data_IF_731356077599
#
_entry.id   IF_731356077599
#
_cell.length_a   1.000
_cell.length_b   1.000
_cell.length_c   1.000
_cell.angle_alpha   90.00
_cell.angle_beta   90.00
_cell.angle_gamma   90.00
#
_symmetry.space_group_name_H-M   'P 1'
#
loop_
_entity.id
_entity.type
_entity.pdbx_description
1 polymer ?
#
# COMPACT_ATOMS: atom_id res chain seq x y z
N UNK A 1 -51.13 21.90 -7.14
CA UNK A 1 -51.21 20.88 -6.76
C UNK A 1 -50.86 20.00 -8.44
N UNK A 2 -49.23 20.39 -9.04
CA UNK A 2 -49.48 19.71 -9.80
C UNK A 2 -47.96 20.25 -10.33
N UNK A 3 -46.69 19.89 -9.33
CA UNK A 3 -45.32 19.68 -9.18
C UNK A 3 -44.74 18.46 -7.93
N UNK A 4 -45.30 17.89 -8.04
CA UNK A 4 -45.27 16.45 -6.83
C UNK A 4 -44.82 14.64 -7.56
N UNK A 5 -45.04 15.06 -9.10
CA UNK A 5 -45.26 13.38 -9.70
C UNK A 5 -43.72 13.10 -11.05
N UNK A 6 -43.09 14.21 -10.84
CA UNK A 6 -41.86 13.86 -11.61
C UNK A 6 -40.58 13.33 -10.96
N UNK A 7 -40.75 13.07 -9.82
CA UNK A 7 -39.21 13.04 -8.77
C UNK A 7 -38.66 11.44 -8.47
N UNK A 8 -39.65 10.79 -8.68
CA UNK A 8 -39.76 9.42 -7.97
C UNK A 8 -39.36 8.24 -9.42
N UNK A 9 -39.00 8.16 -10.29
CA UNK A 9 -38.40 7.35 -11.62
C UNK A 9 -37.20 7.22 -11.86
N UNK A 10 -36.37 8.39 -11.61
CA UNK A 10 -35.07 7.92 -11.83
C UNK A 10 -33.92 7.54 -10.52
N UNK A 11 -34.66 6.82 -9.74
CA UNK A 11 -33.83 5.99 -8.58
C UNK A 11 -34.51 4.15 -9.63
N UNK A 12 -33.94 4.16 -10.59
CA UNK A 12 -33.62 2.62 -10.85
C UNK A 12 -32.49 2.77 -11.61
N UNK A 13 -31.59 1.43 -10.30
CA UNK A 13 -30.20 1.02 -11.14
C UNK A 13 -29.40 2.02 -11.82
N UNK A 14 -28.21 2.07 -11.61
CA UNK A 14 -26.80 1.92 -11.49
C UNK A 14 -26.04 1.88 -10.37
N UNK A 15 -26.31 0.46 -9.76
CA UNK A 15 -25.39 -0.44 -9.32
C UNK A 15 -24.89 -1.25 -10.34
N UNK A 16 -24.01 -0.55 -11.41
CA UNK A 16 -23.29 -0.89 -12.06
C UNK A 16 -21.66 -0.57 -12.05
N UNK A 17 -20.55 -1.77 -11.40
CA UNK A 17 -19.40 -2.20 -11.71
C UNK A 17 -19.22 -2.28 -10.21
N UNK A 18 -19.37 -3.79 -9.67
CA UNK A 18 -18.71 -4.29 -8.66
C UNK A 18 -18.74 -5.59 -8.52
N UNK A 19 -19.57 -5.90 -9.26
CA UNK A 19 -19.88 -7.60 -9.93
C UNK A 19 -19.06 -8.39 -10.83
N UNK A 20 -18.21 -7.30 -11.46
CA UNK A 20 -17.09 -8.14 -12.91
C UNK A 20 -15.92 -8.41 -12.03
N UNK A 21 -15.24 -7.96 -10.70
CA UNK A 21 -14.14 -8.18 -10.55
C UNK A 21 -14.43 -9.83 -9.40
N UNK A 22 -16.18 -9.40 -8.57
CA UNK A 22 -16.02 -10.42 -8.05
C UNK A 22 -16.21 -12.51 -8.58
N UNK A 23 -16.17 -12.09 -9.93
CA UNK A 23 -16.30 -13.42 -10.71
C UNK A 23 -15.08 -14.00 -10.88
N UNK A 24 -14.19 -13.30 -10.62
CA UNK A 24 -12.59 -13.87 -11.14
C UNK A 24 -11.64 -13.88 -9.92
N UNK A 25 -12.43 -14.09 -9.23
CA UNK A 25 -11.60 -14.56 -7.77
C UNK A 25 -12.27 -14.88 -6.78
N UNK A 26 -12.30 -16.18 -6.55
CA UNK A 26 -12.82 -17.11 -5.10
C UNK A 26 -12.55 -16.09 -4.05
N UNK A 27 -12.68 -14.98 -4.04
CA UNK A 27 -12.61 -13.86 -3.06
C UNK A 27 -13.23 -12.83 -2.61
N UNK A 28 -14.40 -13.62 -1.04
CA UNK A 28 -15.47 -12.52 -0.88
C UNK A 28 -15.23 -11.22 0.16
N UNK A 29 -13.87 -11.17 -0.21
CA UNK A 29 -13.22 -10.12 0.72
C UNK A 29 -13.46 -8.86 0.45
N UNK A 30 -13.74 -7.83 -0.77
CA UNK A 30 -13.63 -6.48 -0.94
C UNK A 30 -15.18 -6.12 -1.51
N UNK A 31 -16.05 -5.32 -0.81
CA UNK A 31 -17.03 -4.79 -1.21
C UNK A 31 -17.10 -2.80 -1.17
N UNK A 32 -16.63 -2.32 -2.60
CA UNK A 32 -16.48 -1.17 -2.48
C UNK A 32 -17.88 0.02 -2.70
N UNK A 33 -17.70 0.32 -1.68
CA UNK A 33 -18.85 1.44 -1.80
C UNK A 33 -18.72 2.85 -2.86
N UNK A 34 -19.25 3.02 -3.86
CA UNK A 34 -18.92 4.46 -4.63
C UNK A 34 -20.03 5.26 -4.25
N UNK A 35 -20.50 6.30 -3.57
CA UNK A 35 -21.83 7.21 -3.76
C UNK A 35 -21.83 8.25 -4.47
N UNK A 36 -22.34 8.54 -5.69
CA UNK A 36 -21.52 9.63 -6.43
C UNK A 36 -23.20 10.61 -6.94
N UNK A 37 -23.24 11.66 -6.00
CA UNK A 37 -24.61 12.61 -5.67
C UNK A 37 -24.09 14.58 -6.00
N UNK A 38 -24.66 14.78 -7.50
CA UNK A 38 -24.51 16.10 -7.92
C UNK A 38 -23.76 16.92 -6.79
N UNK A 39 -22.50 18.04 -7.81
CA UNK A 39 -22.19 18.88 -7.59
C UNK A 39 -22.90 20.15 -7.11
N UNK A 40 -22.26 20.77 -5.74
CA UNK A 40 -22.23 22.15 -5.50
C UNK A 40 -21.05 22.48 -4.42
N UNK A 41 -20.25 23.52 -4.45
CA UNK A 41 -19.47 23.74 -3.31
C UNK A 41 -19.94 23.38 -2.02
N UNK A 42 -19.09 23.39 -0.95
CA UNK A 42 -20.30 23.03 0.56
C UNK A 42 -20.82 21.94 0.67
N UNK A 43 -20.29 21.05 0.41
CA UNK A 43 -21.24 19.49 0.59
C UNK A 43 -20.43 18.62 1.40
N UNK A 44 -21.30 17.61 2.43
CA UNK A 44 -20.91 16.73 2.98
C UNK A 44 -21.63 15.23 2.81
N UNK A 45 -21.01 14.39 2.62
CA UNK A 45 -22.03 12.88 2.57
C UNK A 45 -22.80 12.82 3.91
N UNK A 46 -24.23 12.86 3.34
CA UNK A 46 -25.29 12.45 4.35
C UNK A 46 -24.70 10.74 5.53
N UNK A 47 -25.57 10.83 6.50
CA UNK A 47 -25.09 10.10 7.37
C UNK A 47 -26.29 8.87 6.93
N UNK A 48 -27.25 9.20 6.16
CA UNK A 48 -28.42 8.41 6.37
C UNK A 48 -28.29 7.76 4.73
N UNK A 49 -27.42 7.85 3.96
CA UNK A 49 -27.32 6.87 2.83
C UNK A 49 -26.42 5.79 3.01
N UNK A 50 -25.23 6.27 3.66
CA UNK A 50 -23.88 5.90 4.10
C UNK A 50 -24.51 4.76 5.03
N UNK A 51 -24.91 5.05 6.32
CA UNK A 51 -25.54 4.07 7.13
C UNK A 51 -26.45 3.06 6.24
N UNK A 52 -27.89 3.29 5.59
CA UNK A 52 -28.32 2.01 4.73
C UNK A 52 -27.57 1.32 3.75
N UNK A 53 -26.87 1.62 3.50
CA UNK A 53 -25.72 1.37 2.30
C UNK A 53 -24.96 0.15 2.99
N UNK A 54 -24.37 0.38 4.52
CA UNK A 54 -23.73 -0.26 5.13
C UNK A 54 -24.53 -1.37 5.62
N UNK A 55 -25.92 -1.11 5.97
CA UNK A 55 -26.57 -1.97 6.77
C UNK A 55 -27.00 -3.11 5.33
N UNK A 56 -27.18 -2.83 4.31
CA UNK A 56 -27.36 -3.58 2.92
C UNK A 56 -25.71 -4.69 2.83
N UNK A 57 -25.10 -3.78 2.67
CA UNK A 57 -23.09 -4.90 3.08
C UNK A 57 -23.43 -5.81 3.97
N UNK A 58 -23.56 -5.23 5.11
CA UNK A 58 -23.64 -6.16 6.50
C UNK A 58 -24.75 -7.29 6.03
N UNK A 59 -25.98 -7.02 5.67
CA UNK A 59 -26.91 -7.93 5.73
C UNK A 59 -26.55 -9.25 4.27
N UNK A 60 -25.86 -9.00 3.56
CA UNK A 60 -25.57 -9.22 2.34
C UNK A 60 -24.33 -10.46 3.17
N UNK A 61 -23.55 -10.04 3.83
CA UNK A 61 -21.98 -10.66 4.55
C UNK A 61 -22.85 -12.05 4.94
N UNK A 62 -24.02 -11.51 6.03
CA UNK A 62 -24.54 -12.49 6.75
C UNK A 62 -25.53 -13.58 6.41
N UNK A 63 -26.00 -13.41 5.02
CA UNK A 63 -26.39 -13.95 4.03
C UNK A 63 -25.51 -15.13 3.44
N UNK A 64 -24.24 -14.44 3.11
CA UNK A 64 -23.00 -15.58 2.66
C UNK A 64 -22.73 -16.44 4.06
N UNK A 65 -23.11 -16.45 5.32
CA UNK A 65 -22.18 -17.14 5.97
C UNK A 65 -21.29 -16.20 6.91
N UNK A 66 -20.87 -14.99 6.21
CA UNK A 66 -19.55 -14.20 6.40
C UNK A 66 -20.10 -13.30 7.66
N UNK A 67 -18.91 -13.08 8.82
CA UNK A 67 -19.48 -12.18 9.35
C UNK A 67 -19.22 -10.86 9.08
N UNK A 68 -19.87 -9.59 9.54
CA UNK A 68 -19.50 -8.19 8.87
C UNK A 68 -18.05 -7.37 8.67
N UNK A 69 -17.34 -7.97 9.38
CA UNK A 69 -15.98 -8.00 9.31
C UNK A 69 -15.77 -6.22 9.96
N UNK A 70 -14.49 -5.12 9.50
CA UNK A 70 -14.23 -4.01 10.22
C UNK A 70 -14.54 -3.33 8.78
N UNK A 71 -15.37 -1.87 9.43
CA UNK A 71 -15.60 -0.66 8.63
C UNK A 71 -14.54 -0.26 8.96
N UNK A 72 -13.71 0.30 7.53
CA UNK A 72 -13.00 1.31 7.52
C UNK A 72 -13.18 2.56 6.74
N UNK A 73 -13.12 3.51 7.20
CA UNK A 73 -13.28 5.09 6.87
C UNK A 73 -11.68 5.91 6.59
N UNK A 74 -11.37 6.17 5.13
CA UNK A 74 -10.73 6.52 4.24
C UNK A 74 -10.78 8.06 4.92
N UNK A 75 -9.57 8.21 5.90
CA UNK A 75 -10.09 9.94 6.64
C UNK A 75 -7.85 10.13 6.65
N UNK A 76 -7.61 11.63 5.87
CA UNK A 76 -6.38 11.38 6.16
C UNK A 76 -5.99 11.77 7.80
N UNK A 77 -6.81 12.23 8.91
CA UNK A 77 -6.85 11.89 10.25
C UNK A 77 -6.94 10.61 10.53
N UNK A 78 -6.89 9.53 9.58
CA UNK A 78 -6.79 8.08 10.27
C UNK A 78 -5.29 7.81 10.49
N UNK A 79 -5.17 6.26 11.04
CA UNK A 79 -3.80 6.00 10.99
C UNK A 79 -2.96 5.90 10.02
N UNK A 80 -1.92 6.23 9.42
CA UNK A 80 -0.98 5.29 8.62
C UNK A 80 -1.21 4.29 8.20
N UNK A 81 -1.58 3.86 6.72
CA UNK A 81 -1.28 2.69 6.19
C UNK A 81 -0.10 2.37 6.07
N UNK A 82 0.28 1.18 6.62
CA UNK A 82 1.54 0.28 6.26
C UNK A 82 1.24 -1.04 6.12
N UNK A 83 2.65 -1.85 6.01
CA UNK A 83 3.08 -3.33 5.41
C UNK A 83 2.14 -3.77 7.04
N UNK A 84 2.54 -3.60 7.91
CA UNK A 84 1.88 -4.52 8.97
C UNK A 84 -0.19 -4.35 9.15
N UNK A 85 -0.58 -2.94 9.07
CA UNK A 85 -1.69 -2.59 8.65
C UNK A 85 -2.19 -3.88 7.62
N UNK A 86 -2.06 -4.04 6.61
CA UNK A 86 -2.03 -4.67 5.48
C UNK A 86 -2.05 -6.03 5.94
N UNK A 87 -1.17 -6.63 6.62
CA UNK A 87 -1.12 -8.12 7.15
C UNK A 87 -2.11 -8.49 7.93
N UNK A 88 -2.50 -7.58 8.68
CA UNK A 88 -3.68 -7.65 10.04
C UNK A 88 -4.78 -7.72 9.10
N UNK A 89 -4.89 -6.72 8.52
CA UNK A 89 -6.71 -6.89 7.53
C UNK A 89 -6.66 -8.06 6.52
N UNK A 90 -5.31 -8.52 5.75
CA UNK A 90 -5.70 -9.47 5.23
C UNK A 90 -5.98 -10.97 5.99
N UNK A 91 -5.97 -11.13 7.68
CA UNK A 91 -6.84 -11.81 8.51
C UNK A 91 -8.27 -11.79 8.41
N UNK A 92 -8.88 -11.08 8.00
CA UNK A 92 -10.04 -10.62 8.12
C UNK A 92 -11.18 -10.87 7.22
N UNK A 93 -11.92 -11.83 7.07
CA UNK A 93 -13.13 -12.35 6.14
C UNK A 93 -13.68 -11.39 5.43
N UNK A 94 -14.42 -9.93 5.57
CA UNK A 94 -14.53 -8.97 4.97
C UNK A 94 -14.25 -7.49 5.73
N UNK A 95 -14.11 -7.36 5.00
CA UNK A 95 -13.97 -5.10 4.95
C UNK A 95 -14.88 -4.60 4.31
N UNK A 96 -15.26 -3.40 4.88
CA UNK A 96 -16.08 -2.48 4.03
C UNK A 96 -15.50 -1.12 4.44
N UNK A 97 -15.15 -0.71 3.06
CA UNK A 97 -14.81 0.72 2.83
C UNK A 97 -15.64 2.02 2.88
N UNK A 98 -15.60 2.73 3.31
CA UNK A 98 -16.45 4.24 3.83
C UNK A 98 -15.46 5.22 2.63
N UNK A 99 -15.73 5.48 1.41
CA UNK A 99 -15.09 6.45 0.70
C UNK A 99 -15.79 7.79 0.93
N UNK A 100 -14.89 8.76 1.58
CA UNK A 100 -15.03 10.18 1.52
C UNK A 100 -15.02 10.78 0.11
N UNK A 101 -15.69 11.51 0.29
CA UNK A 101 -16.09 12.74 -1.32
C UNK A 101 -16.51 14.43 -0.80
N UNK A 102 -16.08 15.02 -1.50
CA UNK A 102 -16.25 16.13 -1.57
C UNK A 102 -15.43 16.73 -0.08
N UNK A 103 -15.99 17.55 1.14
CA UNK A 103 -15.41 18.11 2.34
C UNK A 103 -15.40 17.38 3.27
N UNK A 104 -15.70 15.79 2.62
CA UNK A 104 -16.09 14.79 3.63
C UNK A 104 -17.54 14.39 3.58
N UNK A 105 -17.48 13.63 5.10
CA UNK A 105 -18.53 13.16 5.33
C UNK A 105 -19.48 13.82 6.42
N UNK A 106 -20.83 13.85 7.00
CA UNK A 106 -21.18 13.75 8.25
C UNK A 106 -20.62 12.91 9.19
N UNK A 107 -20.58 13.41 11.00
CA UNK A 107 -19.74 12.76 11.16
C UNK A 107 -20.08 11.48 12.44
N UNK A 108 -21.67 11.44 11.71
CA UNK A 108 -22.28 10.79 12.55
C UNK A 108 -22.06 9.12 12.21
N UNK A 109 -21.31 9.19 10.66
CA UNK A 109 -21.04 8.37 10.01
C UNK A 109 -19.95 7.45 10.99
N UNK A 110 -18.99 8.02 11.95
CA UNK A 110 -18.44 7.35 12.99
C UNK A 110 -18.73 6.36 13.62
N UNK A 111 -19.84 6.43 13.85
CA UNK A 111 -20.97 5.27 14.92
C UNK A 111 -20.46 3.89 14.30
N UNK A 112 -20.02 3.85 12.83
CA UNK A 112 -20.40 2.55 12.39
C UNK A 112 -18.77 2.32 11.36
N UNK A 113 -17.95 2.54 12.37
CA UNK A 113 -16.38 2.76 11.67
C UNK A 113 -15.80 2.24 13.18
N UNK A 114 -14.99 1.13 12.60
CA UNK A 114 -13.98 0.38 13.40
C UNK A 114 -12.64 0.69 13.28
N UNK A 115 -12.03 1.21 12.19
CA UNK A 115 -10.70 1.93 11.57
C UNK A 115 -10.82 3.39 10.92
N UNK A 116 -9.78 3.75 10.91
CA UNK A 116 -9.45 4.92 10.13
C UNK A 116 -8.34 5.24 9.72
N UNK A 117 -8.29 4.86 7.98
CA UNK A 117 -7.20 5.05 7.46
C UNK A 117 -6.61 6.17 6.87
N UNK A 118 -5.43 6.72 6.87
CA UNK A 118 -4.93 7.38 5.73
C UNK A 118 -3.71 6.87 4.94
N UNK A 119 -3.42 6.65 3.68
CA UNK A 119 -2.62 6.18 2.70
C UNK A 119 -1.34 7.46 2.40
N UNK A 120 -1.24 8.35 3.67
CA UNK A 120 -0.48 9.83 3.72
C UNK A 120 -0.57 11.05 3.96
N UNK A 121 0.44 12.04 3.94
CA UNK A 121 0.24 13.35 4.30
C UNK A 121 -0.44 14.20 3.35
N UNK A 122 -1.01 14.11 2.39
CA UNK A 122 -1.37 14.68 1.29
C UNK A 122 -3.27 14.63 1.28
N UNK A 123 -4.16 15.35 0.60
CA UNK A 123 -5.43 15.64 0.22
C UNK A 123 -5.71 15.25 -1.52
N UNK A 124 -6.49 13.89 -1.09
CA UNK A 124 -7.21 13.72 -2.43
C UNK A 124 -8.69 13.97 -2.71
N UNK A 125 -9.22 14.08 -3.97
CA UNK A 125 -10.70 14.51 -3.92
C UNK A 125 -11.93 13.76 -3.11
N UNK A 126 -11.21 12.29 -3.21
CA UNK A 126 -11.85 11.14 -2.68
C UNK A 126 -11.27 10.09 -2.13
N UNK A 127 -12.11 9.09 -1.70
CA UNK A 127 -11.41 8.15 -1.18
C UNK A 127 -11.22 6.64 -1.56
N UNK A 128 -11.62 6.54 -2.92
CA UNK A 128 -11.81 5.65 -4.13
C UNK A 128 -10.39 5.22 -3.97
N UNK A 129 -9.07 5.67 -4.20
CA UNK A 129 -7.73 5.71 -4.62
C UNK A 129 -7.28 5.17 -3.29
N UNK A 130 -7.53 5.59 -2.03
CA UNK A 130 -6.87 5.38 -0.81
C UNK A 130 -7.69 3.72 -0.73
N UNK A 131 -8.66 3.25 -1.00
CA UNK A 131 -9.28 2.48 -1.05
C UNK A 131 -8.64 1.28 -1.93
N UNK A 132 -8.55 1.35 -2.77
CA UNK A 132 -7.93 0.84 -4.33
C UNK A 132 -6.50 0.08 -3.99
N UNK A 133 -5.88 1.17 -3.44
CA UNK A 133 -4.69 1.32 -2.84
C UNK A 133 -4.53 -0.17 -1.44
N UNK A 134 -5.43 0.49 -0.70
CA UNK A 134 -5.40 -0.76 0.19
C UNK A 134 -5.72 -2.15 -0.11
N UNK A 135 -6.66 -2.06 -0.72
CA UNK A 135 -7.23 -3.66 -1.42
C UNK A 135 -6.20 -3.93 -2.02
N UNK A 136 -5.31 -3.81 -2.97
CA UNK A 136 -4.30 -4.12 -3.71
C UNK A 136 -3.05 -4.86 -2.71
N UNK A 137 -2.80 -4.09 -1.45
CA UNK A 137 -2.10 -4.57 -0.38
C UNK A 137 -2.49 -5.52 0.26
N UNK A 138 -3.69 -5.51 0.74
CA UNK A 138 -4.00 -6.56 1.77
C UNK A 138 -4.02 -7.68 0.56
N UNK A 139 -5.05 -7.74 -0.74
CA UNK A 139 -5.39 -9.10 -1.22
C UNK A 139 -3.94 -9.84 -1.91
N UNK A 140 -2.78 -9.19 -2.03
CA UNK A 140 -1.83 -9.86 -2.40
C UNK A 140 -0.99 -10.54 -0.76
N UNK A 141 -1.51 -10.54 0.17
CA UNK A 141 -1.00 -10.93 0.98
C UNK A 141 -2.22 -12.36 1.48
N UNK A 142 -3.53 -12.71 0.76
CA UNK A 142 -3.82 -13.35 0.77
C UNK A 142 -3.50 -14.96 0.17
N UNK A 143 -3.30 -16.16 0.52
CA UNK A 143 -2.80 -17.56 0.24
C UNK A 143 -3.33 -17.71 -1.56
N UNK A 144 -2.92 -18.01 -2.41
CA UNK A 144 -3.20 -18.22 -3.52
C UNK A 144 -3.47 -17.03 -4.46
N UNK A 145 -3.13 -15.95 -4.17
CA UNK A 145 -2.93 -14.72 -4.96
C UNK A 145 -2.25 -14.51 -5.84
N UNK A 146 -0.66 -14.65 -4.86
CA UNK A 146 0.40 -14.46 -5.47
C UNK A 146 0.83 -16.20 -5.37
N UNK A 147 1.10 -16.10 -7.16
CA UNK A 147 1.29 -17.83 -7.99
C UNK A 147 3.01 -18.40 -6.81
N UNK A 148 3.56 -17.04 -6.16
CA UNK A 148 4.62 -18.16 -5.16
C UNK A 148 4.82 -17.27 -3.56
N UNK A 149 4.77 -18.14 -2.97
CA UNK A 149 4.50 -17.83 -1.71
C UNK A 149 5.69 -17.66 -1.11
N UNK A 150 6.71 -17.81 -1.57
CA UNK A 150 8.05 -17.28 -1.08
C UNK A 150 8.76 -15.33 -0.85
N UNK A 151 7.77 -14.99 -2.48
CA UNK A 151 8.19 -13.64 -2.93
C UNK A 151 7.59 -12.72 -1.39
N UNK A 152 6.74 -13.16 -0.72
CA UNK A 152 6.07 -12.41 0.41
C UNK A 152 6.69 -12.07 1.42
N UNK A 153 8.06 -12.62 1.63
CA UNK A 153 8.95 -12.64 2.88
C UNK A 153 9.82 -11.80 2.60
N UNK A 154 10.58 -11.74 1.38
CA UNK A 154 12.05 -10.63 0.60
C UNK A 154 10.92 -9.85 0.59
N UNK A 155 10.02 -9.27 0.58
CA UNK A 155 9.37 -7.75 -0.17
C UNK A 155 9.93 -6.86 0.90
N UNK A 156 10.28 -5.72 0.43
CA UNK A 156 10.12 -4.56 0.69
C UNK A 156 9.70 -4.19 1.91
N UNK A 157 9.98 -3.60 3.31
CA UNK A 157 8.93 -3.58 4.62
C UNK A 157 8.93 -4.82 4.91
N UNK A 158 8.90 -5.74 4.46
CA UNK A 158 8.34 -7.18 5.25
C UNK A 158 9.77 -7.69 6.13
N UNK A 159 10.81 -7.50 6.38
CA UNK A 159 11.67 -7.31 6.98
C UNK A 159 11.95 -6.03 8.08
N UNK A 160 11.27 -5.13 7.52
CA UNK A 160 11.76 -3.57 7.53
C UNK A 160 12.87 -2.75 7.34
N UNK A 161 13.38 -3.77 6.11
CA UNK A 161 14.09 -3.08 5.52
C UNK A 161 13.53 -3.11 3.62
N UNK A 162 14.18 -2.44 3.21
CA UNK A 162 14.00 -2.03 1.63
C UNK A 162 14.49 -3.44 0.97
N UNK A 163 14.03 -3.54 -0.23
CA UNK A 163 14.80 -4.90 -1.35
C UNK A 163 16.11 -4.50 -1.98
N UNK A 164 16.91 -5.39 -2.33
CA UNK A 164 17.92 -5.65 -2.93
C UNK A 164 17.92 -5.05 -4.41
N UNK A 165 18.77 -4.49 -5.19
CA UNK A 165 18.73 -4.38 -6.31
C UNK A 165 18.50 -5.68 -7.16
N UNK A 166 17.34 -5.64 -7.80
CA UNK A 166 17.28 -6.48 -8.89
C UNK A 166 17.77 -6.62 -10.32
N UNK A 167 18.14 -7.56 -10.65
CA UNK A 167 18.81 -7.30 -11.90
C UNK A 167 17.88 -8.27 -13.11
N UNK A 168 17.78 -8.37 -14.43
CA UNK A 168 17.80 -9.59 -14.96
C UNK A 168 18.72 -9.44 -17.06
N UNK A 169 18.37 -10.40 -17.38
CA UNK A 169 18.94 -10.17 -18.87
C UNK A 169 18.78 -9.29 -19.43
N UNK A 170 19.52 -8.32 -20.20
CA UNK A 170 20.94 -9.19 -20.23
C UNK A 170 22.32 -8.90 -19.46
N UNK A 171 23.40 -9.66 -19.19
CA UNK A 171 24.21 -9.21 -18.49
C UNK A 171 24.80 -8.30 -18.44
N UNK A 172 25.23 -7.76 -19.39
CA UNK A 172 25.64 -6.36 -19.91
C UNK A 172 24.52 -5.25 -20.47
N UNK A 173 24.13 -4.66 -20.23
CA UNK A 173 23.62 -3.26 -20.78
C UNK A 173 23.60 -2.03 -20.92
N UNK A 174 24.52 -1.65 -22.10
CA UNK A 174 25.14 -0.25 -22.38
C UNK A 174 26.22 -0.39 -21.79
N UNK A 175 27.10 -0.94 -21.09
CA UNK A 175 28.08 -0.93 -20.47
C UNK A 175 28.12 -1.26 -18.99
N UNK A 176 26.38 -1.50 -18.73
CA UNK A 176 26.16 -1.57 -17.26
C UNK A 176 26.28 -3.20 -17.03
N UNK A 177 27.16 -3.74 -16.04
CA UNK A 177 27.12 -5.27 -16.08
C UNK A 177 26.24 -5.44 -14.77
N UNK A 178 25.75 -6.43 -14.96
CA UNK A 178 25.31 -7.60 -13.79
C UNK A 178 26.12 -7.77 -13.17
N UNK A 179 26.03 -7.54 -11.61
CA UNK A 179 27.40 -7.66 -10.28
C UNK A 179 27.59 -9.49 -10.12
N UNK A 180 28.91 -9.61 -10.29
CA UNK A 180 29.72 -11.13 -10.69
C UNK A 180 29.05 -11.84 -9.76
N UNK A 181 28.92 -11.42 -8.47
CA UNK A 181 27.68 -12.18 -7.37
C UNK A 181 26.89 -13.13 -7.66
N UNK A 182 26.60 -12.09 -8.42
CA UNK A 182 25.40 -12.82 -8.80
C UNK A 182 25.07 -13.81 -10.51
N UNK A 183 26.43 -14.00 -11.07
CA UNK A 183 26.47 -14.90 -12.40
C UNK A 183 27.01 -15.80 -12.08
N UNK A 184 27.56 -16.56 -11.01
CA UNK A 184 28.50 -17.40 -10.66
C UNK A 184 27.66 -18.45 -10.05
N UNK A 185 26.54 -18.18 -9.82
CA UNK A 185 25.23 -19.35 -9.55
C UNK A 185 25.69 -19.84 -7.52
N UNK A 186 26.66 -19.05 -6.97
CA UNK A 186 26.76 -19.19 -5.31
C UNK A 186 25.90 -18.84 -4.29
N UNK A 187 24.57 -19.90 -4.33
CA UNK A 187 23.79 -19.39 -3.59
C UNK A 187 23.83 -18.75 -2.19
N UNK A 188 24.67 -18.84 -1.26
CA UNK A 188 25.24 -18.65 -0.15
C UNK A 188 25.93 -17.24 -0.15
N UNK A 189 26.67 -16.73 -1.28
CA UNK A 189 27.58 -15.36 -1.66
C UNK A 189 26.24 -14.57 -2.57
N UNK A 190 25.03 -14.97 -3.03
CA UNK A 190 23.86 -14.12 -3.11
C UNK A 190 22.91 -13.74 -2.24
N UNK A 191 22.56 -14.42 -1.35
CA UNK A 191 22.37 -14.00 -0.01
C UNK A 191 22.65 -12.95 0.41
N UNK A 192 24.16 -13.16 1.06
CA UNK A 192 24.91 -12.70 1.81
C UNK A 192 24.91 -11.20 1.13
N UNK A 193 24.98 -10.95 -0.53
CA UNK A 193 24.87 -9.97 -1.06
C UNK A 193 23.34 -9.18 -1.38
N UNK A 194 22.17 -10.17 -1.60
CA UNK A 194 21.47 -9.67 -1.64
C UNK A 194 21.02 -8.81 -0.14
N UNK A 195 21.51 -8.76 1.31
CA UNK A 195 21.43 -8.74 2.52
C UNK A 195 22.21 -7.28 2.82
N UNK A 196 23.22 -7.36 2.18
CA UNK A 196 24.37 -6.25 2.25
C UNK A 196 23.54 -5.19 1.83
N UNK A 197 22.98 -5.83 0.28
CA UNK A 197 22.56 -4.58 -0.69
C UNK A 197 21.60 -3.74 -0.23
N UNK A 198 20.17 -4.53 0.25
CA UNK A 198 18.97 -4.10 0.56
C UNK A 198 19.03 -3.24 1.90
N UNK A 199 20.51 -3.49 3.12
CA UNK A 199 20.74 -2.53 4.04
C UNK A 199 21.30 -1.70 3.72
N UNK A 200 22.25 -1.32 2.52
CA UNK A 200 22.90 -0.44 1.67
C UNK A 200 21.69 0.33 0.82
N UNK A 201 20.34 -0.11 0.85
CA UNK A 201 19.65 0.78 -0.07
C UNK A 201 18.85 1.36 1.06
N UNK A 202 18.89 1.01 2.00
CA UNK A 202 17.72 0.97 3.35
C UNK A 202 18.61 2.66 3.98
N UNK A 203 19.61 2.47 4.04
CA UNK A 203 20.70 3.06 4.84
C UNK A 203 20.97 5.02 3.89
N UNK A 204 20.87 4.52 2.60
CA UNK A 204 20.89 5.23 2.05
C UNK A 204 18.91 6.41 1.34
N UNK A 205 18.22 5.67 1.63
CA UNK A 205 16.86 6.30 0.92
C UNK A 205 15.73 6.54 2.22
N UNK A 206 16.57 5.35 3.28
CA UNK A 206 14.99 5.48 4.21
C UNK A 206 15.86 4.92 5.54
N UNK A 207 16.96 5.41 5.77
CA UNK A 207 17.61 5.24 7.17
C UNK A 207 16.71 5.08 8.40
N UNK A 208 15.65 5.98 8.32
CA UNK A 208 14.89 5.79 9.46
C UNK A 208 13.65 4.33 9.45
N UNK A 209 14.12 3.51 8.34
CA UNK A 209 13.51 2.26 8.69
C UNK A 209 14.58 0.78 9.81
N UNK A 210 15.59 1.98 9.21
CA UNK A 210 16.57 0.79 10.33
C UNK A 210 16.68 0.67 11.84
N UNK A 211 15.87 -0.66 12.39
CA UNK A 211 15.62 -0.77 13.65
C UNK A 211 16.95 -1.40 14.51
N UNK A 212 18.16 -0.87 14.45
CA UNK A 212 19.40 -2.03 15.37
C UNK A 212 18.71 -3.22 16.03
N UNK A 213 17.73 -2.30 16.84
CA UNK A 213 17.67 -3.67 18.14
C UNK A 213 17.26 -4.90 17.09
N UNK A 214 16.57 -4.74 16.11
CA UNK A 214 15.58 -6.21 15.52
C UNK A 214 16.80 -6.41 14.49
N UNK A 215 17.59 -6.03 14.15
CA UNK A 215 18.94 -6.47 13.28
C UNK A 215 19.56 -7.72 13.71
N UNK A 216 20.00 -8.80 13.04
CA UNK A 216 20.66 -9.88 13.07
C UNK A 216 22.10 -9.65 13.79
N UNK A 217 22.89 -10.60 14.20
CA UNK A 217 24.68 -9.93 14.27
C UNK A 217 25.63 -10.15 12.68
N UNK A 218 24.81 -10.02 11.98
CA UNK A 218 25.16 -10.83 10.74
C UNK A 218 25.26 -9.32 10.18
N UNK A 219 23.88 -8.75 10.21
CA UNK A 219 23.06 -7.63 9.95
C UNK A 219 23.98 -6.41 10.25
N UNK A 220 24.29 -6.82 11.51
CA UNK A 220 25.01 -5.27 12.04
C UNK A 220 26.23 -5.16 11.30
N UNK A 221 26.97 -6.86 11.25
CA UNK A 221 28.43 -5.99 10.85
C UNK A 221 28.43 -5.61 9.31
N UNK A 222 27.52 -6.39 8.52
CA UNK A 222 26.98 -5.86 6.71
C UNK A 222 26.72 -4.23 6.87
N UNK A 223 26.22 -3.73 8.13
CA UNK A 223 25.69 -2.38 8.15
C UNK A 223 26.62 -1.58 8.61
N UNK A 224 27.81 -2.07 9.22
CA UNK A 224 28.89 -1.44 9.52
C UNK A 224 30.31 -1.20 8.55
N UNK A 225 30.06 -2.27 7.72
CA UNK A 225 30.78 -2.23 6.37
C UNK A 225 30.39 -1.90 5.28
N UNK A 226 28.62 -1.69 5.21
CA UNK A 226 27.82 -0.49 4.27
C UNK A 226 28.74 1.01 4.45
N UNK A 227 28.34 1.05 5.96
CA UNK A 227 29.02 2.66 6.45
C UNK A 227 29.98 3.21 5.69
N UNK A 228 31.23 2.46 6.24
CA UNK A 228 32.88 2.68 5.77
C UNK A 228 32.68 2.66 4.51
N UNK A 229 32.09 1.62 3.13
CA UNK A 229 32.32 1.95 2.00
C UNK A 229 30.96 2.89 1.50
N UNK A 230 30.63 3.25 2.14
CA UNK A 230 29.41 4.62 1.54
C UNK A 230 30.48 5.87 1.82
N UNK A 231 30.81 6.17 2.99
CA UNK A 231 31.79 7.22 3.52
C UNK A 231 33.34 7.04 2.73
N UNK A 232 33.30 6.30 1.97
CA UNK A 232 34.74 6.32 1.17
C UNK A 232 34.15 6.89 -0.26
N UNK A 233 33.37 6.21 -0.76
CA UNK A 233 33.08 6.72 -1.81
C UNK A 233 32.11 8.16 -1.88
N UNK A 234 32.24 9.06 -0.71
CA UNK A 234 31.71 9.97 -0.22
C UNK A 234 32.74 10.69 -0.74
N UNK A 235 34.11 10.33 -0.24
CA UNK A 235 35.16 11.22 -0.21
C UNK A 235 35.60 11.31 -1.69
N UNK A 236 35.98 10.07 -2.29
CA UNK A 236 36.09 9.66 -3.58
C UNK A 236 35.63 10.50 -4.30
N UNK A 237 34.05 10.81 -4.50
CA UNK A 237 33.23 11.86 -5.50
C UNK A 237 33.53 13.19 -5.27
N UNK A 238 34.20 13.79 -3.96
CA UNK A 238 34.50 15.54 -3.45
C UNK A 238 35.84 15.31 -3.28
N UNK A 239 36.58 14.19 -4.04
CA UNK A 239 38.08 14.35 -4.06
C UNK A 239 38.25 15.15 -5.45
N UNK A 240 37.72 14.59 -6.46
CA UNK A 240 37.31 14.94 -7.91
C UNK A 240 37.12 16.03 -8.42
N UNK A 241 36.06 16.97 -7.24
CA UNK A 241 35.61 18.30 -7.36
C UNK A 241 36.89 19.41 -6.73
N UNK A 242 37.82 18.65 -6.35
CA UNK A 242 39.27 19.96 -5.91
C UNK A 242 40.58 19.76 -6.65
N UNK A 243 40.26 19.77 -7.85
CA UNK A 243 41.74 20.31 -8.66
C UNK A 243 41.81 21.45 -8.62
N UNK A 244 42.77 22.35 -8.12
CA UNK A 244 42.61 24.15 -8.43
C UNK A 244 42.98 23.96 -9.56
N UNK A 245 42.28 24.53 -10.98
CA UNK A 245 42.72 25.31 -11.67
C UNK A 245 44.11 25.89 -11.05
N UNK A 246 45.02 26.03 -10.96
CA UNK A 246 46.53 26.58 -11.42
C UNK A 246 47.38 25.95 -12.90
N UNK A 247 46.93 27.75 -13.27
CA UNK A 247 47.75 28.47 -13.87
C UNK A 247 48.11 27.93 -15.41
N UNK A 248 47.56 29.13 -16.41
CA UNK A 248 48.62 29.36 -17.69
C UNK A 248 48.20 31.09 -17.44
#
# INVERSE_FOLDING_TARGET
MIQLLAKQSKMKSLILTSQIFASLLKINIVTLMIIRLVVVREMLLQAQPIIDAYQQTKAAAANAGVAAGKVILLDPAGKQFNQHAAETLAQDDHLTFICGHYEGYDERIRSIVTDEYSIGDFVLTGGELPAMVMIDAITRLIPGVLGNNQSKVEESFSTGLLEEPQYTRPADFRGMKVPEVLMNGDHKKIALWNQKEALRRTYRRRPDLIDHQKLTSTQKHLLADVRIEEEERAVDSNGDKKKPFTQN
#
